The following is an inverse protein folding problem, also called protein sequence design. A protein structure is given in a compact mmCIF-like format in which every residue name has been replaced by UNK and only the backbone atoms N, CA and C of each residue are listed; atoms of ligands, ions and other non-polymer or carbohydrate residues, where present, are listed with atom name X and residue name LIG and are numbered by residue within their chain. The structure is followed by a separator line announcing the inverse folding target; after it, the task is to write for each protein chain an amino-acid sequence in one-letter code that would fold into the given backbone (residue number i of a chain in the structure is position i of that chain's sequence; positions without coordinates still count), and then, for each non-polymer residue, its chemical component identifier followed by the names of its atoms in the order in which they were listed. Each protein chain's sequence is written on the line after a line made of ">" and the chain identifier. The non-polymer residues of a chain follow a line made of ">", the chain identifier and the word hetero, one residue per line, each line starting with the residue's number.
data_IF_127907862693
#
_entry.id   IF_127907862693
#
_cell.length_a   1.000
_cell.length_b   1.000
_cell.length_c   1.000
_cell.angle_alpha   90.00
_cell.angle_beta   90.00
_cell.angle_gamma   90.00
#
_symmetry.space_group_name_H-M   'P 1'
#
loop_
_entity.id
_entity.type
_entity.pdbx_description
1 polymer ?
#
# COMPACT_ATOMS: atom_id res chain seq x y z
N UNK A 1 13.18 -5.77 5.11
CA UNK A 1 14.02 -4.53 4.29
C UNK A 1 14.01 -3.10 5.00
N UNK A 2 15.16 -2.32 4.76
CA UNK A 2 15.00 -1.25 5.93
C UNK A 2 14.30 -0.14 5.12
N UNK A 3 13.96 0.85 5.55
CA UNK A 3 13.11 2.06 5.44
C UNK A 3 14.35 2.88 5.58
N UNK A 4 14.91 4.13 5.09
CA UNK A 4 15.57 5.41 5.29
C UNK A 4 14.98 6.55 5.17
N UNK A 5 15.36 7.67 6.09
CA UNK A 5 13.95 8.62 6.29
C UNK A 5 14.64 9.74 5.39
N UNK A 6 15.86 10.30 4.73
CA UNK A 6 15.52 11.26 3.88
C UNK A 6 15.93 10.64 2.61
N UNK A 7 15.83 9.42 2.53
CA UNK A 7 15.40 8.90 1.12
C UNK A 7 14.09 8.60 0.64
N UNK A 8 13.18 8.51 2.00
CA UNK A 8 12.07 8.32 2.01
C UNK A 8 11.19 9.79 2.07
N UNK A 9 11.81 11.24 2.56
CA UNK A 9 11.03 11.82 2.80
C UNK A 9 11.78 12.84 1.15
N UNK A 10 12.93 12.50 0.35
CA UNK A 10 13.08 12.83 -1.08
C UNK A 10 11.89 12.12 -1.72
N UNK A 11 11.73 10.93 -1.91
CA UNK A 11 10.84 10.30 -2.31
C UNK A 11 9.85 10.72 -2.23
N UNK A 12 9.02 11.19 -1.42
CA UNK A 12 7.86 11.24 -1.34
C UNK A 12 7.10 11.89 -1.34
N UNK A 13 7.81 13.79 -1.26
CA UNK A 13 7.37 14.51 -1.35
C UNK A 13 7.34 15.40 -2.70
N UNK A 14 8.13 14.50 -3.76
CA UNK A 14 7.90 14.70 -5.08
C UNK A 14 7.25 13.68 -5.90
N UNK A 15 6.43 12.87 -5.67
CA UNK A 15 5.95 11.34 -5.79
C UNK A 15 4.81 12.13 -7.27
N UNK A 16 4.74 12.06 -8.19
CA UNK A 16 3.65 11.70 -9.16
C UNK A 16 3.47 11.24 -10.13
N UNK A 17 1.92 10.20 -9.86
CA UNK A 17 1.90 9.59 -10.66
C UNK A 17 1.18 9.69 -12.01
N UNK A 18 1.13 9.53 -12.96
CA UNK A 18 0.52 10.50 -14.19
C UNK A 18 0.11 9.10 -14.74
N UNK A 19 -1.27 8.74 -15.85
CA UNK A 19 -1.95 7.84 -16.29
C UNK A 19 -2.55 8.96 -17.09
N UNK A 20 -2.34 7.76 -18.22
CA UNK A 20 -2.99 8.14 -19.61
C UNK A 20 -3.20 7.29 -20.66
N UNK A 21 -4.52 6.77 -21.59
CA UNK A 21 -4.74 5.89 -21.93
C UNK A 21 -3.54 5.05 -22.08
N UNK A 22 -2.62 5.61 -22.66
CA UNK A 22 -1.50 4.64 -23.26
C UNK A 22 -0.12 4.58 -22.27
N UNK A 23 -0.01 5.44 -21.50
CA UNK A 23 1.41 5.57 -20.76
C UNK A 23 0.74 5.75 -19.30
N UNK A 24 1.70 5.38 -18.35
CA UNK A 24 1.52 5.37 -17.09
C UNK A 24 3.00 5.30 -16.65
N UNK A 25 3.03 6.53 -15.96
CA UNK A 25 4.44 7.12 -15.30
C UNK A 25 4.82 7.85 -14.19
N UNK A 26 5.30 7.20 -13.39
CA UNK A 26 5.90 7.76 -11.96
C UNK A 26 7.07 9.08 -12.16
N UNK A 27 7.12 9.90 -11.29
CA UNK A 27 8.24 10.77 -11.23
C UNK A 27 8.62 11.26 -9.78
N UNK A 28 9.47 10.88 -9.67
CA UNK A 28 10.21 10.90 -7.91
C UNK A 28 11.49 11.60 -7.97
N UNK A 29 11.84 11.88 -6.72
CA UNK A 29 13.12 12.53 -6.33
C UNK A 29 14.06 11.34 -5.38
N UNK A 30 15.28 11.33 -5.64
CA UNK A 30 16.00 10.50 -5.19
C UNK A 30 17.18 11.35 -4.29
N UNK A 31 17.22 11.43 -3.12
CA UNK A 31 17.93 12.52 -2.56
C UNK A 31 17.74 13.76 -3.54
N UNK A 32 18.63 14.36 -3.76
CA UNK A 32 18.61 15.57 -4.70
C UNK A 32 18.58 15.22 -5.72
N UNK A 33 18.21 14.29 -6.67
CA UNK A 33 18.14 13.98 -8.12
C UNK A 33 16.63 13.41 -8.58
N UNK A 34 15.64 13.97 -9.62
CA UNK A 34 14.40 13.51 -10.45
C UNK A 34 15.19 12.63 -10.88
N UNK A 35 13.99 11.14 -10.97
CA UNK A 35 13.91 10.26 -11.76
C UNK A 35 12.32 10.41 -12.59
N UNK A 36 12.40 9.74 -13.71
CA UNK A 36 10.69 9.25 -14.24
C UNK A 36 11.30 7.99 -15.04
N UNK A 37 10.12 6.93 -14.49
CA UNK A 37 10.10 5.66 -14.67
C UNK A 37 8.57 5.20 -15.20
N UNK A 38 8.48 4.50 -16.00
CA UNK A 38 7.36 3.71 -16.44
C UNK A 38 6.72 2.89 -15.31
N UNK A 39 5.24 2.11 -15.28
CA UNK A 39 4.78 1.83 -14.55
C UNK A 39 5.02 -0.01 -14.49
N UNK A 40 5.65 -0.42 -15.21
CA UNK A 40 6.18 -2.03 -15.68
C UNK A 40 7.50 -1.95 -14.63
N UNK A 41 8.40 -0.59 -15.05
CA UNK A 41 9.67 -0.31 -14.16
C UNK A 41 9.28 -0.51 -12.68
N UNK A 42 8.55 0.33 -12.17
CA UNK A 42 8.40 0.92 -11.09
C UNK A 42 7.61 -0.57 -10.34
N UNK A 43 6.67 -1.46 -10.67
CA UNK A 43 6.14 -2.48 -10.39
C UNK A 43 7.50 -3.85 -10.61
N UNK A 44 8.49 -3.72 -11.82
CA UNK A 44 9.84 -4.47 -11.33
C UNK A 44 10.39 -4.17 -10.01
N UNK A 45 10.72 -2.80 -10.22
CA UNK A 45 11.44 -2.40 -8.83
C UNK A 45 10.98 -2.79 -7.02
N UNK A 46 9.56 -2.74 -7.75
CA UNK A 46 8.43 -3.33 -5.98
C UNK A 46 8.42 -4.56 -6.40
N UNK A 47 8.40 -5.40 -6.73
CA UNK A 47 8.62 -7.01 -6.92
C UNK A 47 7.39 -6.70 -7.05
N UNK A 48 6.10 -6.33 -7.68
CA UNK A 48 4.39 -6.46 -8.00
C UNK A 48 4.64 -7.54 -9.24
N UNK A 49 3.52 -8.03 -9.62
CA UNK A 49 3.37 -8.25 -11.03
C UNK A 49 2.59 -7.39 -11.97
N UNK A 50 2.86 -7.37 -13.40
CA UNK A 50 2.66 -6.62 -14.48
C UNK A 50 1.62 -6.74 -14.69
N UNK A 51 1.04 -7.53 -13.99
CA UNK A 51 -0.96 -7.56 -14.21
C UNK A 51 -1.91 -6.62 -13.55
N UNK A 52 -3.53 -6.80 -13.95
CA UNK A 52 -4.03 -6.05 -13.49
C UNK A 52 -4.38 -4.51 -14.24
N UNK A 53 -5.33 -3.98 -13.99
CA UNK A 53 -6.21 -3.19 -14.63
C UNK A 53 -5.37 -1.69 -13.61
N UNK A 54 -5.24 -1.19 -14.42
CA UNK A 54 -4.70 -0.13 -13.86
C UNK A 54 -5.69 1.68 -13.72
N UNK A 55 -7.04 1.01 -14.20
CA UNK A 55 -8.38 2.44 -13.95
C UNK A 55 -8.28 2.47 -12.31
N UNK A 56 -8.64 3.85 -11.27
CA UNK A 56 -9.05 3.42 -10.22
C UNK A 56 -10.52 3.14 -10.33
N UNK A 57 -10.45 2.09 -9.03
CA UNK A 57 -11.39 0.60 -8.43
C UNK A 57 -12.38 2.24 -8.21
N UNK A 58 -13.89 1.84 -8.15
CA UNK A 58 -14.79 2.79 -8.09
C UNK A 58 -15.73 2.53 -6.56
N UNK A 59 -16.03 3.36 -5.78
CA UNK A 59 -16.84 3.12 -5.33
C UNK A 59 -18.10 2.11 -4.60
N UNK A 60 -19.02 2.35 -5.61
CA UNK A 60 -20.18 1.53 -5.54
C UNK A 60 -19.93 -0.11 -5.72
N UNK A 61 -19.07 -0.93 -6.44
CA UNK A 61 -18.32 -1.77 -6.49
C UNK A 61 -18.09 -2.47 -5.31
N UNK A 62 -18.35 -2.19 -4.21
CA UNK A 62 -17.39 -2.60 -3.14
C UNK A 62 -18.53 -2.56 -2.02
N UNK A 63 -19.77 -2.06 -2.09
CA UNK A 63 -20.62 -2.23 -0.71
C UNK A 63 -21.13 -3.49 -0.92
N UNK A 64 -21.69 -4.13 -1.62
CA UNK A 64 -22.16 -5.81 -1.65
C UNK A 64 -20.97 -6.98 -1.17
N UNK A 65 -19.95 -6.39 -1.47
CA UNK A 65 -18.67 -7.21 -1.21
C UNK A 65 -18.51 -6.66 0.48
N UNK A 66 -18.21 -5.54 1.18
CA UNK A 66 -18.24 -4.83 2.59
C UNK A 66 -19.28 -5.52 3.59
N UNK A 67 -20.89 -5.20 2.60
CA UNK A 67 -21.52 -6.09 3.99
C UNK A 67 -21.21 -7.62 4.20
N UNK A 68 -20.88 -7.84 3.01
CA UNK A 68 -20.52 -9.66 3.31
C UNK A 68 -19.54 -10.43 4.00
N UNK A 69 -18.12 -9.38 4.26
CA UNK A 69 -17.49 -9.22 5.12
C UNK A 69 -17.66 -8.82 6.38
N UNK A 70 -18.61 -7.96 7.14
CA UNK A 70 -18.70 -6.98 8.25
C UNK A 70 -19.85 -7.19 8.47
N UNK A 71 -19.83 -7.56 10.30
CA UNK A 71 -20.89 -7.78 11.21
C UNK A 71 -21.72 -5.72 11.21
N UNK A 72 -23.44 -5.97 10.93
CA UNK A 72 -23.93 -5.00 11.12
C UNK A 72 -24.23 -4.67 9.88
N UNK A 73 -25.22 -3.76 9.90
CA UNK A 73 -26.19 -3.01 8.80
C UNK A 73 -25.18 -2.23 7.90
N UNK A 74 -25.52 -1.97 6.43
CA UNK A 74 -24.56 -1.83 5.36
C UNK A 74 -24.40 -0.27 5.91
N UNK A 75 -23.02 0.01 6.77
CA UNK A 75 -22.25 1.26 6.72
C UNK A 75 -21.91 1.81 5.70
N UNK A 76 -21.87 2.67 5.11
CA UNK A 76 -21.14 3.57 4.33
C UNK A 76 -19.67 3.13 4.34
N UNK A 77 -19.09 2.97 2.94
CA UNK A 77 -17.37 2.45 3.18
C UNK A 77 -16.37 3.13 3.91
N UNK A 78 -17.26 4.99 3.71
CA UNK A 78 -16.03 5.79 4.42
C UNK A 78 -15.90 4.99 5.95
N UNK A 79 -16.80 4.31 6.37
CA UNK A 79 -17.08 4.24 7.98
C UNK A 79 -16.38 2.85 8.04
N UNK A 80 -16.16 1.66 7.28
CA UNK A 80 -15.67 0.64 7.07
C UNK A 80 -14.35 0.30 8.07
N UNK A 81 -14.45 -0.07 8.84
CA UNK A 81 -13.17 -0.59 10.21
C UNK A 81 -12.53 -1.68 9.80
N UNK A 82 -11.45 -2.27 9.86
CA UNK A 82 -11.19 -3.47 9.55
C UNK A 82 -10.89 -4.02 11.08
N UNK A 83 -11.56 -3.98 11.83
CA UNK A 83 -12.05 -4.60 13.16
C UNK A 83 -13.32 -5.27 12.88
N UNK A 84 -14.32 -4.19 12.22
CA UNK A 84 -15.89 -4.77 11.91
C UNK A 84 -15.95 -6.14 10.95
N UNK A 85 -15.06 -6.84 10.33
CA UNK A 85 -14.19 -7.89 9.61
C UNK A 85 -14.80 -9.05 10.39
N UNK A 86 -15.73 -9.63 10.10
CA UNK A 86 -15.54 -11.02 10.46
C UNK A 86 -15.57 -12.17 10.98
N UNK A 87 -14.81 -12.44 9.60
CA UNK A 87 -13.55 -13.73 9.24
C UNK A 87 -12.36 -13.37 9.67
N UNK A 88 -11.85 -13.91 10.26
CA UNK A 88 -10.35 -13.85 10.57
C UNK A 88 -9.63 -13.52 10.02
N UNK A 89 -9.46 -14.76 9.05
CA UNK A 89 -8.63 -14.82 7.86
C UNK A 89 -8.53 -13.29 6.70
N UNK A 90 -9.64 -12.63 6.66
CA UNK A 90 -9.98 -11.76 5.71
C UNK A 90 -9.75 -10.53 6.55
N UNK A 91 -10.02 -10.46 7.71
CA UNK A 91 -9.61 -9.17 8.77
C UNK A 91 -7.80 -9.12 9.03
N UNK A 92 -7.04 -10.37 8.99
CA UNK A 92 -5.36 -11.06 8.79
C UNK A 92 -5.09 -9.83 7.40
N UNK A 93 -5.71 -10.45 6.09
CA UNK A 93 -5.49 -9.97 4.98
C UNK A 93 -5.86 -8.57 5.17
N UNK A 94 -7.03 -8.34 5.27
CA UNK A 94 -6.69 -6.89 5.38
C UNK A 94 -5.77 -5.77 5.86
N UNK A 95 -5.54 -5.76 7.37
CA UNK A 95 -4.10 -5.57 8.39
C UNK A 95 -3.02 -5.61 7.08
N UNK A 96 -3.02 -7.24 6.85
CA UNK A 96 -1.60 -7.01 5.62
C UNK A 96 -1.72 -6.39 4.66
N UNK A 97 -2.67 -5.78 3.85
CA UNK A 97 -2.80 -4.96 3.00
C UNK A 97 -2.09 -3.25 3.77
N UNK A 98 -3.31 -3.01 4.65
CA UNK A 98 -2.98 -1.43 5.26
C UNK A 98 -1.44 -1.64 6.09
N UNK A 99 -0.92 -2.17 6.53
CA UNK A 99 0.16 -2.20 7.12
C UNK A 99 1.62 -2.37 6.15
N UNK A 100 1.50 -3.68 5.14
CA UNK A 100 3.02 -4.29 4.18
C UNK A 100 2.65 -3.88 2.87
N UNK A 101 1.13 -3.35 2.72
CA UNK A 101 1.04 -2.68 1.03
C UNK A 101 1.05 -1.18 1.00
N UNK A 102 0.43 -1.06 1.94
CA UNK A 102 0.04 0.71 2.41
C UNK A 102 0.82 1.02 3.23
N UNK A 103 1.78 0.50 3.60
CA UNK A 103 3.05 1.11 5.06
C UNK A 103 2.08 2.33 6.21
N UNK A 104 0.91 1.61 6.38
CA UNK A 104 -0.09 2.45 7.75
C UNK A 104 0.63 2.07 8.71
N UNK A 105 0.53 2.59 9.94
CA UNK A 105 0.47 2.51 11.39
C UNK A 105 -0.11 1.73 12.23
N UNK A 106 -1.56 2.08 11.69
CA UNK A 106 -2.78 2.08 12.55
C UNK A 106 -3.56 1.59 10.97
N UNK A 107 -3.39 0.44 10.40
CA UNK A 107 -4.86 0.43 9.87
C UNK A 107 -6.03 -0.26 10.58
N UNK A 108 -6.64 1.11 10.77
CA UNK A 108 -7.68 0.96 11.37
C UNK A 108 -8.99 1.26 10.55
N UNK A 109 -8.80 1.67 9.38
CA UNK A 109 -10.19 2.10 8.08
C UNK A 109 -9.70 1.21 7.04
N UNK A 110 -10.48 1.10 6.41
CA UNK A 110 -10.31 0.20 4.77
C UNK A 110 -10.93 1.38 3.69
N UNK A 111 -9.74 1.56 3.04
CA UNK A 111 -10.08 2.42 1.55
C UNK A 111 -10.43 1.47 0.41
N UNK A 112 -10.91 2.31 -0.59
CA UNK A 112 -11.48 1.71 -1.85
C UNK A 112 -10.19 0.97 -2.63
N UNK A 113 -9.38 1.34 -2.84
CA UNK A 113 -7.81 0.82 -3.20
C UNK A 113 -7.63 -0.46 -2.31
N UNK A 114 -7.48 -0.89 -0.66
CA UNK A 114 -7.53 -1.72 0.09
C UNK A 114 -8.89 -2.73 -0.45
N UNK A 115 -9.95 -2.05 -0.46
CA UNK A 115 -11.28 -3.13 -0.89
C UNK A 115 -10.94 -3.96 -2.23
N UNK A 116 -10.58 -3.36 -3.29
CA UNK A 116 -10.07 -3.67 -4.22
C UNK A 116 -8.93 -4.52 -4.34
N UNK A 117 -8.06 -5.02 -3.86
CA UNK A 117 -7.45 -5.65 -3.40
C UNK A 117 -7.97 -6.90 -2.53
N UNK A 118 -8.67 -6.64 -1.72
CA UNK A 118 -9.20 -7.46 -0.15
C UNK A 118 -10.11 -8.38 -1.34
N UNK A 119 -10.84 -7.50 -1.78
CA UNK A 119 -12.21 -8.15 -3.31
C UNK A 119 -11.32 -9.39 -4.13
N UNK A 120 -10.59 -8.85 -4.67
CA UNK A 120 -10.28 -9.69 -5.78
C UNK A 120 -9.32 -10.77 -5.01
N UNK A 121 -8.72 -10.61 -3.95
CA UNK A 121 -8.11 -12.17 -3.57
C UNK A 121 -8.84 -13.30 -2.54
N UNK A 122 -10.16 -12.47 -2.66
CA UNK A 122 -11.35 -13.08 -2.19
C UNK A 122 -11.98 -14.10 -2.70
N UNK A 123 -12.26 -13.22 -3.83
CA UNK A 123 -13.15 -13.77 -4.82
C UNK A 123 -12.46 -14.06 -5.98
N UNK A 124 -11.49 -13.85 -6.57
CA UNK A 124 -10.55 -14.34 -7.61
C UNK A 124 -10.67 -13.39 -8.86
N UNK A 125 -11.94 -12.07 -8.44
CA UNK A 125 -12.69 -11.79 -9.76
C UNK A 125 -11.76 -10.64 -10.09
N UNK A 126 -12.28 -9.28 -10.86
CA UNK A 126 -11.32 -8.26 -11.44
C UNK A 126 -9.92 -8.12 -10.69
N UNK A 127 -8.64 -8.33 -11.59
CA UNK A 127 -7.42 -8.08 -10.47
C UNK A 127 -7.36 -6.23 -10.96
N UNK A 128 -6.21 -5.60 -10.08
CA UNK A 128 -6.11 -4.43 -10.25
C UNK A 128 -4.42 -4.36 -10.38
N UNK A 129 -3.92 -3.44 -11.04
CA UNK A 129 -2.25 -3.29 -10.55
C UNK A 129 -2.25 -2.55 -9.60
N UNK A 130 -1.13 -3.81 -8.60
CA UNK A 130 -0.66 -3.37 -7.76
C UNK A 130 -0.25 -2.27 -7.42
N UNK A 131 0.84 -1.73 -8.19
CA UNK A 131 2.01 -0.76 -8.24
C UNK A 131 1.10 0.77 -8.68
N UNK A 132 0.18 0.47 -9.33
CA UNK A 132 -1.16 2.06 -10.22
C UNK A 132 -1.56 2.05 -8.49
N UNK A 133 -2.03 0.86 -7.52
CA UNK A 133 -2.15 1.16 -6.40
C UNK A 133 -1.76 2.12 -5.74
N UNK A 134 -0.17 1.60 -5.25
CA UNK A 134 0.56 1.73 -4.69
C UNK A 134 1.06 3.80 -5.18
N UNK A 135 1.24 3.43 -6.43
CA UNK A 135 1.52 4.91 -6.93
C UNK A 135 0.57 6.11 -6.84
N UNK A 136 -0.57 5.56 -6.78
CA UNK A 136 -1.59 6.88 -6.66
C UNK A 136 -1.73 7.29 -5.09
N UNK A 137 -1.35 6.02 -4.43
CA UNK A 137 -1.35 6.57 -2.71
C UNK A 137 -0.23 7.28 -2.31
N UNK A 138 1.04 7.28 -2.74
CA UNK A 138 2.01 7.60 -2.94
C UNK A 138 1.98 9.47 -3.36
N UNK A 139 1.15 9.29 -4.59
CA UNK A 139 1.09 10.64 -5.00
C UNK A 139 0.17 11.01 -4.59
N UNK A 140 -0.88 10.72 -3.71
CA UNK A 140 -1.93 11.38 -2.70
C UNK A 140 -0.99 11.69 -1.54
N UNK A 141 -0.29 10.71 -1.02
CA UNK A 141 0.28 11.67 0.32
C UNK A 141 0.98 12.39 0.14
N UNK A 142 2.39 12.15 -0.80
CA UNK A 142 2.99 14.03 -1.50
C UNK A 142 2.01 14.71 -1.27
N UNK A 143 1.06 15.14 -1.30
CA UNK A 143 -0.12 16.17 -0.91
C UNK A 143 -0.13 16.12 0.65
N UNK A 144 -0.56 15.37 0.98
CA UNK A 144 -0.98 15.68 2.32
C UNK A 144 0.30 15.45 3.49
N UNK A 145 1.58 14.99 3.38
CA UNK A 145 3.30 15.40 3.56
C UNK A 145 3.08 14.12 4.70
N UNK A 146 2.25 13.08 4.45
CA UNK A 146 2.56 12.06 5.23
C UNK A 146 3.79 11.18 4.72
N UNK A 147 4.47 10.86 5.88
CA UNK A 147 5.73 10.15 4.99
C UNK A 147 5.40 8.52 5.18
N UNK A 148 4.85 8.08 4.04
CA UNK A 148 4.54 6.76 3.76
C UNK A 148 5.21 6.20 2.59
N UNK A 149 5.56 5.14 2.35
CA UNK A 149 6.95 4.51 1.26
C UNK A 149 7.77 4.12 1.43
N UNK A 150 8.58 4.37 2.52
CA UNK A 150 10.29 3.90 2.86
C UNK A 150 10.45 2.78 2.33
N UNK A 151 9.80 1.75 2.15
CA UNK A 151 10.03 -0.03 1.82
C UNK A 151 10.52 0.85 0.15
N UNK A 152 9.26 1.23 -0.46
CA UNK A 152 9.08 1.37 -2.09
C UNK A 152 10.07 2.29 -2.57
N UNK A 153 11.14 3.47 -1.55
CA UNK A 153 12.10 4.34 -1.96
C UNK A 153 12.84 3.65 -2.10
N UNK A 154 13.30 2.56 -0.60
CA UNK A 154 14.22 1.58 -0.97
C UNK A 154 14.71 0.86 -2.24
N UNK A 155 13.58 0.02 -2.68
CA UNK A 155 13.52 -1.04 -3.77
C UNK A 155 13.80 -0.16 -5.14
N UNK A 156 13.20 0.95 -5.15
CA UNK A 156 13.53 1.53 -5.96
C UNK A 156 14.81 2.35 -6.27
N UNK A 157 15.76 2.78 -4.89
CA UNK A 157 16.93 3.23 -5.02
C UNK A 157 17.81 1.79 -5.28
N UNK A 158 17.42 0.56 -5.21
CA UNK A 158 18.18 -0.17 -5.38
C UNK A 158 17.76 -0.71 -6.68
N UNK A 159 16.85 -1.11 -7.35
CA UNK A 159 16.50 -1.47 -8.56
C UNK A 159 17.63 -0.15 -9.30
N UNK A 160 17.82 0.87 -9.25
CA UNK A 160 18.36 2.11 -9.83
C UNK A 160 20.04 2.06 -9.71
N UNK A 161 20.54 1.45 -8.80
CA UNK A 161 21.84 1.00 -8.22
C UNK A 161 22.07 2.57 -7.52
N UNK A 162 21.25 2.97 -6.92
CA UNK A 162 21.46 4.60 -5.66
C UNK A 162 21.75 4.34 -4.72
N UNK A 163 23.44 4.29 -4.24
CA UNK A 163 23.54 3.94 -2.93
C UNK A 163 23.21 4.62 -1.97
N UNK A 164 22.34 3.92 -0.86
CA UNK A 164 22.23 4.50 0.39
C UNK A 164 22.95 5.61 1.05
N UNK A 165 23.16 6.55 1.55
CA UNK A 165 23.76 7.65 2.28
C UNK A 165 23.98 7.01 3.44
N UNK A 166 25.35 7.17 4.01
CA UNK A 166 25.88 6.25 5.08
C UNK A 166 25.46 7.05 6.37
N UNK A 167 24.89 8.38 6.73
CA UNK A 167 24.40 8.84 6.82
C UNK A 167 22.90 9.43 6.98
N UNK A 168 22.17 8.47 6.27
CA UNK A 168 20.60 8.33 6.84
C UNK A 168 20.05 7.36 7.49
N UNK A 169 18.97 7.73 8.15
CA UNK A 169 18.64 7.58 9.50
C UNK A 169 18.05 6.01 8.97
N UNK A 170 18.06 5.30 9.66
CA UNK A 170 17.40 3.50 9.17
C UNK A 170 15.91 4.26 9.98
N UNK A 171 15.04 3.52 10.04
CA UNK A 171 13.71 4.07 10.25
C UNK A 171 13.22 2.80 10.69
N UNK A 172 12.10 2.59 11.42
CA UNK A 172 11.97 1.58 12.28
C UNK A 172 10.70 0.69 11.40
N UNK A 173 11.43 -0.57 11.17
CA UNK A 173 10.31 -1.33 10.32
C UNK A 173 9.23 -1.51 11.25
N UNK A 174 7.84 -1.63 10.68
CA UNK A 174 6.67 -1.68 11.03
C UNK A 174 6.47 -3.65 10.51
N UNK A 175 7.12 -4.19 11.29
CA UNK A 175 6.38 -5.67 10.71
C UNK A 175 4.96 -5.66 11.35
N UNK A 176 4.39 -7.16 10.67
CA UNK A 176 3.00 -7.99 11.08
C UNK A 176 3.80 -9.38 11.37
N UNK A 177 4.57 -9.18 12.87
CA UNK A 177 5.19 -9.73 13.41
C UNK A 177 4.18 -10.76 14.41
N UNK A 178 4.79 -12.03 15.21
CA UNK A 178 3.97 -12.12 16.08
C UNK A 178 2.93 -11.77 17.50
N UNK A 179 4.07 -10.57 18.07
CA UNK A 179 3.47 -9.79 18.53
C UNK A 179 2.88 -9.24 17.65
N UNK A 180 2.18 -9.14 17.09
CA UNK A 180 1.07 -7.87 16.32
C UNK A 180 -0.18 -8.77 16.05
N UNK A 181 0.06 -10.14 15.52
CA UNK A 181 -0.97 -11.19 15.61
C UNK A 181 -1.61 -11.62 16.68
N UNK A 182 -1.00 -11.57 18.22
CA UNK A 182 -1.47 -11.53 19.26
C UNK A 182 -2.01 -10.51 19.73
N UNK A 183 -1.61 -9.58 19.87
CA UNK A 183 -2.71 -8.10 19.70
C UNK A 183 -3.86 -8.02 19.00
N UNK A 184 -4.00 -8.88 17.81
CA UNK A 184 -5.03 -8.61 16.59
C UNK A 184 -5.69 -9.74 16.98
N UNK A 185 -5.35 -10.92 18.08
CA UNK A 185 -6.03 -11.64 18.42
C UNK A 185 -6.30 -12.81 17.55
N UNK A 186 -5.09 -12.88 16.50
CA UNK A 186 -5.11 -14.36 15.26
C UNK A 186 -4.72 -15.18 15.92
N UNK A 187 -3.51 -15.19 16.95
CA UNK A 187 -2.83 -16.57 17.64
C UNK A 187 -3.18 -16.17 19.20
N UNK A 188 -3.50 -17.30 20.00
CA UNK A 188 -3.38 -16.79 21.41
C UNK A 188 -1.99 -17.13 21.82
N UNK A 189 -1.63 -15.93 23.06
CA UNK A 189 -0.70 -16.48 23.48
C UNK A 189 -0.29 -17.71 24.12
N UNK A 190 0.58 -18.31 23.93
CA UNK A 190 1.67 -19.48 24.53
C UNK A 190 1.14 -18.95 25.59
N UNK A 191 1.35 -19.30 27.00
CA UNK A 191 1.66 -19.36 28.63
C UNK A 191 2.78 -20.29 28.49
#
# INVERSE_FOLDING_TARGET
>A
MSAYLYLTDSFVRRFKFTSSRNSHTVLFDLYDKSYTMDLEDFNTSCKHLHCGNVSEPRKYEYKDFLASITVGESREITQATIGSIHFPSIHYFALFIGRCINSQDEACHMCIPDLSVLKSAVLGDKQYNLGAIVARRLHHNSVSGDLFGGIYATRVANYLNIPIHGNDIELPSTYLDYNAMVRHRFVERNE
#
